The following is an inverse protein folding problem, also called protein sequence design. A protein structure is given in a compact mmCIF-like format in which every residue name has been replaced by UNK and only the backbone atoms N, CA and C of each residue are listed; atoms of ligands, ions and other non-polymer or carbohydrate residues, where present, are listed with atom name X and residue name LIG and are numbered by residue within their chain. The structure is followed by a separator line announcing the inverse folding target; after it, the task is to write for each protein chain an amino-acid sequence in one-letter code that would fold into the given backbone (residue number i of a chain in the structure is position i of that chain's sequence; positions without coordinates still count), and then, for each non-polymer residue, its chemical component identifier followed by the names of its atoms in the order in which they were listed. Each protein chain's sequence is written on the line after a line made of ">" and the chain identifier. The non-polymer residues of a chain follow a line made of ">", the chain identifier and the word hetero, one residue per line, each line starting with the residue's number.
data_IF_841906549172
#
_entry.id   IF_841906549172
#
_cell.length_a   1.000
_cell.length_b   1.000
_cell.length_c   1.000
_cell.angle_alpha   90.00
_cell.angle_beta   90.00
_cell.angle_gamma   90.00
#
_symmetry.space_group_name_H-M   'P 1'
#
loop_
_entity.id
_entity.type
_entity.pdbx_description
1 polymer ?
#
# COMPACT_ATOMS: atom_id res chain seq x y z
N UNK A 1 -31.70 4.38 -28.21
CA UNK A 1 -31.04 3.25 -28.48
C UNK A 1 -29.18 3.70 -27.85
N UNK A 2 -28.92 3.08 -27.03
CA UNK A 2 -27.85 3.44 -26.29
C UNK A 2 -26.36 3.29 -27.54
N UNK A 3 -25.17 4.00 -27.36
CA UNK A 3 -24.27 4.36 -27.52
C UNK A 3 -23.18 4.30 -26.46
N UNK A 4 -23.12 4.01 -25.31
CA UNK A 4 -22.11 4.45 -23.79
C UNK A 4 -20.82 4.50 -24.60
N UNK A 5 -20.06 5.54 -24.60
CA UNK A 5 -18.67 6.30 -24.88
C UNK A 5 -17.67 5.09 -24.55
N UNK A 6 -17.01 4.31 -25.49
CA UNK A 6 -15.60 3.89 -24.99
C UNK A 6 -15.12 3.78 -23.44
N UNK A 7 -14.77 3.15 -23.01
CA UNK A 7 -13.99 3.60 -21.88
C UNK A 7 -12.22 3.45 -22.39
N UNK A 8 -11.88 4.45 -22.44
CA UNK A 8 -10.50 4.88 -22.24
C UNK A 8 -9.76 3.76 -21.21
N UNK A 9 -9.20 2.95 -22.43
CA UNK A 9 -8.53 1.95 -21.51
C UNK A 9 -6.65 2.38 -21.21
N UNK A 10 -7.19 2.89 -20.08
CA UNK A 10 -6.04 3.11 -19.17
C UNK A 10 -6.01 1.48 -18.42
N UNK A 11 -5.41 1.27 -19.32
CA UNK A 11 -4.34 -0.51 -18.94
C UNK A 11 -4.23 -0.09 -17.14
N UNK A 12 -4.37 -1.10 -16.75
CA UNK A 12 -4.05 -1.04 -15.31
C UNK A 12 -2.70 -0.95 -14.91
N UNK A 13 -2.38 -0.20 -13.65
CA UNK A 13 -0.74 -0.55 -13.66
C UNK A 13 -0.59 -2.11 -13.19
N UNK A 14 0.20 -2.10 -13.03
CA UNK A 14 1.25 -3.24 -12.40
C UNK A 14 0.90 -2.96 -11.02
N UNK A 15 0.55 -4.46 -10.22
CA UNK A 15 0.17 -4.45 -9.19
C UNK A 15 1.60 -4.28 -7.97
N UNK A 16 2.37 -4.72 -8.43
CA UNK A 16 4.03 -4.09 -8.21
C UNK A 16 4.76 -2.86 -8.50
N UNK A 17 3.37 -1.94 -9.52
CA UNK A 17 3.77 -0.80 -9.45
C UNK A 17 2.82 0.75 -8.90
N UNK A 18 1.75 0.01 -8.25
CA UNK A 18 0.52 1.32 -8.30
C UNK A 18 0.69 1.15 -6.07
N UNK A 19 0.88 0.12 -5.63
CA UNK A 19 0.95 -0.28 -4.28
C UNK A 19 -0.31 0.39 -3.63
N UNK A 20 -1.38 1.25 -4.41
CA UNK A 20 -2.38 1.66 -3.73
C UNK A 20 -3.07 1.41 -2.21
N UNK A 21 -3.53 0.27 -2.25
CA UNK A 21 -3.72 -0.50 -1.39
C UNK A 21 -3.09 -0.24 0.01
N UNK A 22 -1.38 -0.03 -0.48
CA UNK A 22 -0.88 -0.05 0.40
C UNK A 22 -1.13 0.62 1.56
N UNK A 23 -1.34 1.91 1.30
CA UNK A 23 -1.51 3.52 1.64
C UNK A 23 -2.48 4.06 2.62
N UNK A 24 -2.57 3.80 3.90
CA UNK A 24 -3.57 3.91 4.60
C UNK A 24 -2.89 4.51 6.10
N UNK A 25 -3.53 5.46 6.89
CA UNK A 25 -3.08 5.77 8.51
C UNK A 25 -3.26 5.35 9.44
N UNK A 26 -4.38 4.13 9.47
CA UNK A 26 -4.86 3.33 9.99
C UNK A 26 -4.37 2.30 10.93
N UNK A 27 -4.00 2.53 12.07
CA UNK A 27 -3.10 1.44 12.17
C UNK A 27 -3.62 0.23 12.47
N UNK A 28 -5.09 0.06 12.53
CA UNK A 28 -5.48 -1.51 12.59
C UNK A 28 -5.79 -1.42 11.15
N UNK A 29 -5.47 -1.34 9.93
CA UNK A 29 -5.93 -1.13 8.84
C UNK A 29 -6.09 -2.42 8.17
N UNK A 30 -5.05 -3.52 8.43
CA UNK A 30 -4.99 -4.75 7.79
C UNK A 30 -4.89 -5.79 8.93
N UNK A 31 -5.84 -6.41 9.12
CA UNK A 31 -6.05 -7.54 10.41
C UNK A 31 -5.00 -8.53 9.51
N UNK A 32 -4.58 -9.49 10.85
CA UNK A 32 -3.65 -10.71 10.51
C UNK A 32 -4.23 -11.73 11.77
N UNK A 33 -4.80 -12.83 11.06
CA UNK A 33 -5.20 -14.06 11.67
C UNK A 33 -4.20 -14.84 11.80
N UNK A 34 -4.23 -15.56 12.54
CA UNK A 34 -2.95 -16.86 13.29
C UNK A 34 -2.32 -17.45 12.19
N UNK A 35 -3.26 -17.87 11.20
CA UNK A 35 -2.87 -18.39 9.51
C UNK A 35 -2.24 -17.57 8.67
N UNK A 36 -2.41 -16.51 9.00
CA UNK A 36 -1.91 -14.97 8.27
C UNK A 36 -0.73 -14.84 9.04
N UNK A 37 -0.60 -14.85 9.87
CA UNK A 37 0.91 -14.84 11.16
C UNK A 37 1.41 -15.78 10.67
N UNK A 38 1.23 -16.99 10.67
CA UNK A 38 1.99 -18.54 10.20
C UNK A 38 2.47 -17.79 8.50
N UNK A 39 1.76 -17.83 7.94
CA UNK A 39 2.25 -17.66 6.37
C UNK A 39 2.86 -16.63 6.14
N UNK A 40 2.94 -15.10 6.47
CA UNK A 40 4.25 -14.47 6.60
C UNK A 40 5.56 -14.97 7.20
N UNK A 41 5.69 -15.91 7.79
CA UNK A 41 6.74 -16.82 8.13
C UNK A 41 7.65 -15.89 8.84
N UNK A 42 8.96 -15.98 8.55
CA UNK A 42 10.51 -14.68 9.38
C UNK A 42 10.43 -13.60 9.14
N UNK A 43 9.06 -12.85 8.00
CA UNK A 43 8.84 -11.45 8.17
C UNK A 43 7.82 -11.04 9.31
N UNK A 44 7.29 -12.04 9.99
CA UNK A 44 5.60 -11.77 10.56
C UNK A 44 6.25 -10.78 12.04
N UNK A 45 7.93 -10.80 12.64
CA UNK A 45 8.21 -10.19 13.75
C UNK A 45 8.07 -8.86 13.36
N UNK A 46 8.95 -8.86 12.12
CA UNK A 46 9.37 -7.35 11.59
C UNK A 46 7.76 -6.69 11.53
N UNK A 47 6.90 -7.19 10.65
CA UNK A 47 5.57 -6.85 9.83
C UNK A 47 4.45 -6.68 10.56
N UNK A 48 4.15 -7.58 11.95
CA UNK A 48 3.04 -7.52 12.54
C UNK A 48 3.21 -6.51 14.21
N UNK A 49 2.17 -5.79 14.22
CA UNK A 49 1.87 -5.08 15.83
C UNK A 49 0.95 -5.88 16.18
N UNK A 50 0.98 -6.47 17.56
CA UNK A 50 -0.17 -6.89 18.41
C UNK A 50 -0.90 -5.10 19.20
N UNK A 51 -1.76 -5.29 18.81
CA UNK A 51 -3.04 -4.22 19.73
C UNK A 51 -3.81 -5.09 21.02
N UNK A 52 -3.22 -5.44 21.91
CA UNK A 52 -3.82 -6.61 22.81
C UNK A 52 -3.91 -7.81 22.16
N UNK A 53 -4.63 -8.28 22.00
CA UNK A 53 -4.93 -10.12 21.79
C UNK A 53 -5.73 -9.74 19.89
N UNK A 54 -5.73 -8.81 19.56
CA UNK A 54 -5.44 -8.21 17.86
C UNK A 54 -4.43 -8.10 17.55
N UNK A 55 -4.07 -9.05 16.08
CA UNK A 55 -2.78 -8.59 15.10
C UNK A 55 -3.20 -7.74 14.20
N UNK A 56 -1.96 -6.54 13.40
CA UNK A 56 -2.15 -6.14 12.44
C UNK A 56 -0.79 -5.82 11.81
N UNK A 57 -0.91 -5.26 10.27
CA UNK A 57 -0.07 -4.96 9.87
C UNK A 57 0.46 -3.95 10.27
N UNK A 58 2.06 -3.78 10.80
CA UNK A 58 2.79 -2.64 10.74
C UNK A 58 2.14 -1.55 9.97
N UNK A 59 1.78 -0.33 10.45
CA UNK A 59 1.79 0.81 8.98
C UNK A 59 2.70 2.06 9.85
N UNK A 60 3.85 2.42 8.04
CA UNK A 60 4.66 3.05 8.79
C UNK A 60 3.67 4.68 8.56
N UNK A 61 4.70 5.90 9.30
CA UNK A 61 4.22 6.87 8.83
C UNK A 61 5.36 8.12 8.50
N UNK A 62 5.05 8.41 7.23
CA UNK A 62 5.85 9.46 6.76
C UNK A 62 5.59 11.05 7.17
N UNK A 63 5.87 11.92 7.17
CA UNK A 63 5.32 13.10 7.10
C UNK A 63 6.52 14.04 6.30
N UNK A 64 5.41 14.52 5.35
CA UNK A 64 6.05 15.59 4.07
C UNK A 64 4.99 16.54 4.09
N UNK A 65 5.70 17.79 3.98
CA UNK A 65 5.20 18.97 3.38
C UNK A 65 3.63 19.38 4.31
N UNK A 66 4.05 18.74 5.62
CA UNK A 66 2.57 19.10 6.11
C UNK A 66 1.02 18.20 5.75
N UNK A 67 1.82 17.13 5.25
CA UNK A 67 0.79 16.06 5.09
C UNK A 67 1.75 14.14 5.41
N UNK A 68 0.99 14.15 6.53
CA UNK A 68 0.94 12.47 7.10
C UNK A 68 0.44 11.44 5.64
N UNK A 69 1.83 10.54 5.32
CA UNK A 69 1.48 9.55 4.53
C UNK A 69 1.64 8.40 5.06
N UNK A 70 0.53 7.98 5.48
CA UNK A 70 0.81 6.28 5.96
C UNK A 70 0.58 5.08 4.63
N UNK A 71 1.85 4.27 5.03
CA UNK A 71 1.72 2.92 4.50
C UNK A 71 2.15 1.31 5.38
N UNK A 72 1.62 0.30 4.92
CA UNK A 72 1.90 -0.59 5.24
C UNK A 72 3.67 -0.97 5.11
N UNK A 73 4.28 -1.33 6.64
CA UNK A 73 5.60 -1.89 6.82
C UNK A 73 5.99 -2.67 4.94
N UNK A 74 5.58 -3.54 4.92
CA UNK A 74 5.83 -4.31 3.63
C UNK A 74 5.79 -3.60 2.51
N UNK A 75 5.36 -2.37 2.48
CA UNK A 75 5.92 -1.74 1.18
C UNK A 75 6.82 -1.49 1.13
N UNK A 76 7.84 -1.78 -0.07
CA UNK A 76 9.07 -1.01 -0.56
C UNK A 76 8.72 -0.16 -1.14
N UNK A 77 9.20 1.31 -1.21
CA UNK A 77 8.73 2.40 -2.04
C UNK A 77 10.01 3.07 -2.61
N UNK A 78 10.35 2.72 -4.05
CA UNK A 78 11.34 3.43 -4.77
C UNK A 78 10.81 5.12 -4.93
N UNK A 79 11.00 6.04 -4.07
CA UNK A 79 10.53 7.55 -4.63
C UNK A 79 11.38 8.04 -6.06
N UNK A 80 12.15 7.55 -6.57
CA UNK A 80 12.92 8.35 -7.74
C UNK A 80 11.92 7.31 -9.04
N UNK A 81 12.06 6.22 -8.94
CA UNK A 81 11.14 5.67 -10.04
C UNK A 81 9.34 5.59 -9.98
N UNK A 82 9.05 6.21 -8.78
CA UNK A 82 7.62 6.27 -8.42
C UNK A 82 7.27 4.54 -8.19
N UNK A 83 7.54 4.38 -8.17
CA UNK A 83 7.30 2.72 -8.08
C UNK A 83 7.11 1.82 -6.25
N UNK A 84 5.92 1.04 -6.08
CA UNK A 84 5.66 0.83 -5.11
C UNK A 84 5.84 -1.20 -5.42
N UNK A 85 6.04 -1.77 -4.31
CA UNK A 85 6.29 -3.23 -4.62
C UNK A 85 6.04 -3.45 -3.04
N UNK A 86 5.58 -4.90 -2.79
CA UNK A 86 4.96 -5.37 -1.33
C UNK A 86 6.06 -6.22 -1.71
N UNK A 87 6.88 -6.76 -0.85
CA UNK A 87 7.73 -7.23 -0.20
C UNK A 87 7.45 -8.73 -0.14
N UNK A 88 6.03 -8.67 0.83
CA UNK A 88 5.48 -10.05 0.91
C UNK A 88 4.49 -10.72 0.14
N UNK A 89 4.53 -10.16 -1.30
CA UNK A 89 3.30 -10.71 -2.06
C UNK A 89 2.73 -11.47 -2.04
N UNK A 90 3.86 -12.89 -2.15
CA UNK A 90 3.62 -14.17 -2.13
C UNK A 90 2.51 -14.84 -1.11
N UNK A 91 2.73 -13.92 0.28
CA UNK A 91 2.94 -14.09 1.54
C UNK A 91 1.78 -13.25 2.33
N UNK A 92 1.29 -12.47 1.40
CA UNK A 92 -0.10 -11.63 1.82
C UNK A 92 -1.18 -11.96 2.71
N UNK A 93 -1.46 -11.01 3.92
CA UNK A 93 -2.29 -11.89 4.62
C UNK A 93 -3.89 -11.89 3.25
N UNK A 94 -4.77 -12.74 4.42
CA UNK A 94 -6.12 -13.10 3.42
C UNK A 94 -6.93 -11.55 2.74
N UNK A 95 -7.03 -10.80 3.69
CA UNK A 95 -7.60 -9.63 3.48
C UNK A 95 -6.58 -8.66 2.48
N UNK A 96 -5.66 -8.78 2.50
CA UNK A 96 -5.06 -8.16 0.94
C UNK A 96 -4.57 -9.07 -0.47
N UNK A 97 -5.06 -10.34 -0.16
CA UNK A 97 -5.34 -11.86 -1.29
C UNK A 97 -7.00 -10.96 -2.15
N UNK A 98 -7.59 -11.31 -1.17
CA UNK A 98 -9.22 -10.92 -1.29
C UNK A 98 -9.25 -9.97 -2.51
N UNK A 99 -8.53 -8.67 -2.42
CA UNK A 99 -8.03 -7.63 -2.98
C UNK A 99 -7.42 -7.81 -4.48
N UNK A 100 -8.28 -8.31 -5.33
CA UNK A 100 -8.44 -8.71 -6.40
C UNK A 100 -7.53 -7.94 -7.26
N UNK A 101 -6.72 -8.04 -8.24
CA UNK A 101 -6.27 -6.98 -9.06
C UNK A 101 -7.06 -6.70 -10.21
N UNK A 102 -7.97 -5.22 -10.10
CA UNK A 102 -9.42 -5.00 -11.59
C UNK A 102 -10.49 -5.35 -11.20
N UNK A 103 -10.76 -5.92 -9.60
CA UNK A 103 -11.74 -6.25 -9.08
C UNK A 103 -12.28 -4.63 -8.56
N UNK A 104 -13.85 -4.37 -8.36
CA UNK A 104 -14.08 -3.32 -8.21
C UNK A 104 -13.67 -2.94 -6.72
N UNK A 105 -13.46 -3.92 -5.75
CA UNK A 105 -12.32 -3.36 -4.99
C UNK A 105 -11.08 -2.68 -4.98
N UNK A 106 -10.68 -2.97 -5.89
CA UNK A 106 -9.50 -2.35 -6.59
C UNK A 106 -9.30 -1.02 -7.30
N UNK A 107 -10.64 -1.19 -7.98
CA UNK A 107 -10.77 0.22 -8.25
C UNK A 107 -11.12 1.56 -6.95
N UNK A 108 -12.12 0.98 -6.43
CA UNK A 108 -12.67 1.97 -4.87
C UNK A 108 -10.82 2.58 -4.43
N UNK A 109 -10.10 1.57 -4.25
CA UNK A 109 -8.72 1.80 -3.44
C UNK A 109 -8.11 3.08 -4.32
N UNK A 110 -8.12 2.50 -5.60
CA UNK A 110 -7.34 2.83 -6.73
C UNK A 110 -8.57 5.33 -6.83
N UNK A 111 -9.64 5.27 -6.83
CA UNK A 111 -10.33 5.92 -6.72
C UNK A 111 -10.69 7.00 -5.19
N UNK A 112 -9.96 6.44 -4.41
CA UNK A 112 -9.82 6.59 -3.08
C UNK A 112 -8.80 7.30 -2.37
N UNK A 113 -7.75 6.61 -3.10
CA UNK A 113 -6.08 6.56 -2.47
C UNK A 113 -5.23 6.85 -3.70
N UNK A 114 -5.56 6.98 -4.57
CA UNK A 114 -5.07 7.36 -6.04
C UNK A 114 -3.89 8.13 -5.66
N UNK A 115 -3.95 8.92 -4.47
CA UNK A 115 -2.77 10.19 -5.04
C UNK A 115 -2.01 9.90 -3.74
N UNK A 116 -2.10 9.17 -2.79
CA UNK A 116 -1.42 8.65 -1.62
C UNK A 116 0.10 8.43 -2.17
N UNK A 117 0.44 7.25 -3.15
CA UNK A 117 1.66 6.87 -3.46
C UNK A 117 2.28 8.06 -4.31
N UNK A 118 1.54 8.99 -5.02
CA UNK A 118 2.35 10.26 -5.43
C UNK A 118 2.59 11.18 -4.30
N UNK A 119 2.23 11.48 -3.79
CA UNK A 119 2.52 12.14 -2.34
C UNK A 119 3.54 11.97 -1.78
N UNK A 120 3.42 10.62 -1.28
CA UNK A 120 4.32 10.01 -0.81
C UNK A 120 5.93 9.76 -1.38
N UNK A 121 5.91 9.83 -2.63
CA UNK A 121 7.59 9.62 -3.29
C UNK A 121 7.61 11.09 -3.44
N UNK A 122 7.01 12.38 -4.07
CA UNK A 122 7.52 13.24 -3.88
C UNK A 122 8.02 14.04 -2.39
N UNK A 123 7.30 13.74 -1.35
CA UNK A 123 8.14 13.42 0.21
C UNK A 123 9.64 12.84 0.47
N UNK A 124 9.53 11.72 0.44
CA UNK A 124 10.85 10.87 0.03
C UNK A 124 11.84 11.32 -0.69
N UNK A 125 11.55 11.87 -1.99
CA UNK A 125 12.26 12.95 -2.58
C UNK A 125 13.05 13.53 -2.21
N UNK A 126 12.16 14.82 -1.73
CA UNK A 126 12.41 15.97 -1.36
C UNK A 126 13.44 16.14 -0.08
N UNK A 127 12.97 15.02 0.81
CA UNK A 127 13.87 14.17 2.17
C UNK A 127 15.02 13.93 1.71
N UNK A 128 15.84 13.23 0.83
CA UNK A 128 16.71 12.84 -0.02
C UNK A 128 17.32 14.03 -0.31
N UNK A 129 16.76 14.95 -0.78
CA UNK A 129 17.74 16.39 -1.40
C UNK A 129 18.09 17.22 -0.70
N UNK A 130 17.27 17.36 0.63
CA UNK A 130 17.98 18.05 1.60
C UNK A 130 19.13 17.80 2.61
N UNK A 131 18.97 16.00 3.03
CA UNK A 131 20.14 15.53 3.72
C UNK A 131 21.56 15.58 3.01
N UNK A 132 21.24 16.17 1.67
CA UNK A 132 22.47 15.44 0.42
C UNK A 132 22.99 17.29 1.26
N UNK A 133 22.63 18.10 1.42
CA UNK A 133 23.30 19.64 1.53
C UNK A 133 23.91 19.69 2.83
#
# INVERSE_FOLDING_TARGET
>A
MAQPSSPENHSLPECLACGTCCFSQLPEYVRVSGDDYARLGESAESLVVFHGNRAFMRMHEARASGATVGHCAALRVDPQAATFACTVYGERPQTCRDLERGSSACDGERATKGERPLLAAAALTAHTRERSR
#
